data_IF_329445229970
#
_entry.id   IF_329445229970
#
_cell.length_a   1.000
_cell.length_b   1.000
_cell.length_c   1.000
_cell.angle_alpha   90.00
_cell.angle_beta   90.00
_cell.angle_gamma   90.00
#
_symmetry.space_group_name_H-M   'P 1'
#
loop_
_entity.id
_entity.type
_entity.pdbx_description
1 polymer ?
#
# COMPACT_ATOMS: atom_id res chain seq x y z
N UNK A 1 -72.64 56.21 1.19
CA UNK A 1 -71.73 55.67 2.41
C UNK A 1 -72.51 54.31 3.18
N UNK A 2 -71.03 54.14 2.81
CA UNK A 2 -70.33 53.33 4.18
C UNK A 2 -71.35 52.94 5.61
N UNK A 3 -70.67 51.90 6.06
CA UNK A 3 -69.30 51.09 6.40
C UNK A 3 -70.21 49.85 7.08
N UNK A 4 -69.91 48.11 6.78
CA UNK A 4 -68.65 47.84 7.67
C UNK A 4 -69.17 46.92 8.59
N UNK A 5 -69.28 46.04 8.90
CA UNK A 5 -69.05 45.03 9.73
C UNK A 5 -68.26 43.94 9.69
N UNK A 6 -66.81 43.56 10.67
CA UNK A 6 -65.93 42.49 10.27
C UNK A 6 -66.15 41.35 11.45
N UNK A 7 -65.59 40.34 10.97
CA UNK A 7 -66.11 39.03 12.05
C UNK A 7 -65.46 38.57 12.41
N UNK A 8 -65.61 37.08 13.64
CA UNK A 8 -64.64 36.42 14.38
C UNK A 8 -65.56 35.25 15.24
N UNK A 9 -65.09 34.07 14.43
CA UNK A 9 -64.27 33.34 14.11
C UNK A 9 -64.02 31.91 14.65
N UNK A 10 -64.02 30.82 13.47
CA UNK A 10 -64.40 29.08 13.99
C UNK A 10 -63.38 28.76 13.68
N UNK A 11 -62.28 28.07 14.74
CA UNK A 11 -61.15 27.20 14.87
C UNK A 11 -61.34 25.81 14.15
N UNK A 12 -60.55 25.56 13.19
CA UNK A 12 -60.12 24.01 12.57
C UNK A 12 -59.38 23.63 12.84
N UNK A 13 -59.17 22.38 13.29
CA UNK A 13 -57.87 21.55 14.02
C UNK A 13 -57.49 20.68 12.53
N UNK A 14 -56.05 20.93 12.01
CA UNK A 14 -55.36 20.09 11.12
C UNK A 14 -54.45 19.27 11.98
N UNK A 15 -54.55 17.60 11.49
CA UNK A 15 -53.62 16.32 11.87
C UNK A 15 -53.02 16.36 10.60
N UNK A 16 -51.63 16.63 10.57
CA UNK A 16 -50.79 16.63 9.41
C UNK A 16 -50.15 15.05 9.80
N UNK A 17 -49.88 14.35 8.86
CA UNK A 17 -49.13 13.12 9.08
C UNK A 17 -48.03 13.12 8.97
N UNK A 18 -46.97 12.46 9.60
CA UNK A 18 -45.49 12.23 9.14
C UNK A 18 -45.20 11.43 8.26
N UNK A 19 -45.03 11.59 6.93
CA UNK A 19 -44.43 10.85 6.26
C UNK A 19 -42.99 10.44 6.05
N UNK A 20 -42.64 9.58 6.69
CA UNK A 20 -41.23 9.45 6.70
C UNK A 20 -40.46 9.05 5.26
N UNK A 21 -39.09 10.39 5.68
CA UNK A 21 -38.06 10.16 4.46
C UNK A 21 -37.06 9.56 4.76
N UNK A 22 -37.29 7.82 4.14
CA UNK A 22 -36.59 7.00 3.50
C UNK A 22 -34.96 7.65 3.15
N UNK A 23 -34.18 8.35 3.60
CA UNK A 23 -32.51 9.16 2.77
C UNK A 23 -31.90 7.64 2.81
N UNK A 24 -32.20 7.40 1.65
CA UNK A 24 -30.61 6.27 0.99
C UNK A 24 -29.62 6.88 0.93
N UNK A 25 -28.72 6.88 1.64
CA UNK A 25 -27.04 7.08 1.68
C UNK A 25 -26.89 6.60 0.58
N UNK A 26 -26.85 6.48 -0.75
CA UNK A 26 -25.61 6.38 -1.52
C UNK A 26 -24.25 6.35 -1.35
N UNK A 27 -23.36 5.59 -0.91
CA UNK A 27 -22.17 5.04 -0.25
C UNK A 27 -21.07 5.87 -2.18
N UNK A 28 -21.19 7.15 -2.02
CA UNK A 28 -19.91 7.09 -3.32
C UNK A 28 -18.77 6.65 -3.13
N UNK A 29 -18.34 5.61 -4.02
CA UNK A 29 -17.57 4.87 -4.20
C UNK A 29 -16.32 6.03 -5.02
N UNK A 30 -15.61 6.76 -4.00
CA UNK A 30 -14.98 7.88 -5.22
C UNK A 30 -13.93 6.93 -5.53
N UNK A 31 -13.52 6.60 -6.55
CA UNK A 31 -11.90 6.37 -7.21
C UNK A 31 -11.03 7.10 -7.30
N UNK A 32 -10.20 6.39 -5.95
CA UNK A 32 -9.18 7.54 -5.70
C UNK A 32 -7.99 8.07 -6.60
N UNK A 33 -7.92 9.08 -6.57
CA UNK A 33 -7.00 9.71 -7.46
C UNK A 33 -5.98 9.34 -7.96
N UNK A 34 -4.96 9.33 -8.52
CA UNK A 34 -3.62 8.80 -8.74
C UNK A 34 -2.76 8.88 -8.12
N UNK A 35 -1.90 7.68 -7.37
CA UNK A 35 -0.43 8.11 -6.27
C UNK A 35 0.70 7.64 -7.07
N UNK A 36 1.74 8.41 -7.36
CA UNK A 36 3.10 7.60 -7.57
C UNK A 36 4.36 8.28 -7.04
N UNK A 37 5.15 7.18 -6.22
CA UNK A 37 6.02 7.66 -5.18
C UNK A 37 7.27 7.36 -6.04
N UNK A 38 8.07 8.66 -6.12
CA UNK A 38 9.35 8.04 -7.29
C UNK A 38 10.44 7.22 -6.15
N UNK A 39 9.90 6.32 -6.27
CA UNK A 39 11.71 5.39 -5.89
C UNK A 39 12.60 4.79 -7.18
N UNK A 40 13.28 4.41 -6.40
CA UNK A 40 14.88 3.80 -7.57
C UNK A 40 14.98 2.40 -7.21
N UNK A 41 13.90 1.13 -8.04
CA UNK A 41 13.96 0.24 -7.43
C UNK A 41 15.51 -0.42 -7.91
N UNK A 42 15.86 -0.51 -6.87
CA UNK A 42 17.78 -1.51 -6.82
C UNK A 42 17.24 -2.91 -7.48
N UNK A 43 18.87 -3.04 -8.75
CA UNK A 43 18.78 -4.54 -9.21
C UNK A 43 19.51 -5.37 -8.11
N UNK A 44 18.93 -6.26 -7.56
CA UNK A 44 19.58 -7.29 -6.85
C UNK A 44 20.75 -7.51 -7.11
N UNK A 45 21.64 -7.48 -6.05
CA UNK A 45 23.14 -7.74 -6.39
C UNK A 45 23.54 -9.66 -6.64
N UNK A 46 22.75 -10.70 -5.66
CA UNK A 46 22.50 -11.48 -5.61
C UNK A 46 21.74 -11.89 -5.99
N UNK A 47 21.02 -13.78 -6.28
CA UNK A 47 20.14 -14.63 -6.98
C UNK A 47 18.70 -14.47 -6.00
N UNK A 48 19.44 -14.42 -4.48
CA UNK A 48 18.20 -14.85 -3.41
C UNK A 48 17.87 -13.04 -2.53
N UNK A 49 18.68 -12.16 -2.92
CA UNK A 49 18.49 -10.88 -2.70
C UNK A 49 17.53 -9.79 -3.15
N UNK A 50 16.28 -10.63 -3.83
CA UNK A 50 15.20 -9.78 -4.06
C UNK A 50 14.49 -9.26 -2.96
N UNK A 51 14.65 -9.52 -1.78
CA UNK A 51 13.96 -8.87 -0.36
C UNK A 51 14.83 -7.59 0.00
N UNK A 52 16.41 -7.94 -0.07
CA UNK A 52 17.32 -7.04 0.28
C UNK A 52 17.01 -5.94 -0.50
N UNK A 53 17.23 -6.33 -1.94
CA UNK A 53 16.93 -5.00 -2.85
C UNK A 53 15.97 -4.09 -2.81
N UNK A 54 14.64 -5.02 -2.28
CA UNK A 54 13.25 -3.91 -2.23
C UNK A 54 13.22 -3.06 -0.89
N UNK A 55 13.50 -4.20 0.24
CA UNK A 55 13.91 -3.08 1.77
C UNK A 55 14.59 -1.91 1.41
N UNK A 56 15.76 -2.46 0.78
CA UNK A 56 16.99 -1.45 0.71
C UNK A 56 16.33 0.10 -0.44
N UNK A 57 15.57 -0.58 -1.62
CA UNK A 57 14.70 0.45 -1.84
C UNK A 57 13.87 1.53 -1.07
N UNK A 58 13.22 0.34 -0.28
CA UNK A 58 12.39 1.48 0.83
C UNK A 58 12.95 2.50 1.68
N UNK A 59 13.90 1.85 2.14
CA UNK A 59 15.09 2.87 2.94
C UNK A 59 15.40 3.86 2.28
N UNK A 60 16.22 3.65 0.44
CA UNK A 60 16.74 5.11 -0.06
C UNK A 60 15.46 6.06 -0.29
N UNK A 61 14.13 5.24 -0.42
CA UNK A 61 13.19 6.13 -0.49
C UNK A 61 12.76 7.08 0.37
N UNK A 62 13.27 6.93 2.23
CA UNK A 62 13.45 7.36 2.99
C UNK A 62 15.02 8.36 3.55
N UNK A 63 15.09 7.89 2.43
CA UNK A 63 16.57 9.08 2.79
C UNK A 63 17.48 8.39 3.41
N UNK A 64 17.07 7.02 4.28
CA UNK A 64 18.04 6.30 5.55
C UNK A 64 19.09 5.01 4.56
N UNK A 65 18.53 4.92 3.25
CA UNK A 65 19.58 3.67 2.67
C UNK A 65 21.04 4.09 2.10
N UNK A 66 21.62 4.61 2.85
CA UNK A 66 22.69 5.53 1.76
C UNK A 66 24.13 3.82 2.61
N UNK A 67 23.59 2.48 2.58
CA UNK A 67 24.48 1.66 2.36
C UNK A 67 24.19 0.57 0.82
N UNK A 68 24.87 -0.33 0.72
CA UNK A 68 25.23 -1.55 0.00
C UNK A 68 24.27 -2.55 -0.03
N UNK A 69 23.50 -3.37 -0.40
CA UNK A 69 23.18 -4.49 -0.47
C UNK A 69 23.14 -5.17 0.73
N UNK A 70 25.03 -5.68 0.80
CA UNK A 70 25.34 -6.51 1.30
C UNK A 70 25.32 -5.90 3.07
N UNK A 71 25.57 -4.94 3.19
CA UNK A 71 25.43 -4.00 4.55
C UNK A 71 23.88 -4.14 5.04
N UNK A 72 22.85 -4.05 4.30
CA UNK A 72 21.87 -3.86 4.48
C UNK A 72 21.33 -5.67 4.92
N UNK A 73 21.68 -6.19 3.75
CA UNK A 73 21.43 -7.53 4.68
C UNK A 73 22.57 -8.33 5.65
N UNK A 74 23.65 -7.64 6.13
CA UNK A 74 24.03 -7.84 7.50
C UNK A 74 23.29 -7.56 8.48
N UNK A 75 22.96 -5.70 8.07
CA UNK A 75 22.05 -5.35 8.94
C UNK A 75 20.88 -5.85 9.48
N UNK A 76 19.91 -6.59 8.91
CA UNK A 76 19.09 -7.42 8.67
C UNK A 76 18.93 -8.68 9.24
N UNK A 77 20.17 -9.28 9.22
CA UNK A 77 20.78 -10.42 9.65
C UNK A 77 21.54 -10.31 11.26
N UNK A 78 21.30 -9.25 11.49
CA UNK A 78 22.52 -8.82 12.56
C UNK A 78 23.77 -9.47 12.74
N UNK A 79 24.47 -9.43 11.60
CA UNK A 79 25.48 -9.81 11.44
C UNK A 79 26.57 -8.66 11.18
N UNK A 80 27.69 -8.87 11.87
CA UNK A 80 28.82 -7.86 12.09
C UNK A 80 29.34 -7.03 11.02
N UNK A 81 29.69 -8.17 10.04
CA UNK A 81 30.47 -7.34 8.65
C UNK A 81 30.84 -8.73 7.73
N UNK A 82 31.50 -8.63 7.16
CA UNK A 82 31.81 -9.65 5.55
C UNK A 82 30.37 -10.22 4.88
N UNK A 83 30.68 -10.81 3.66
CA UNK A 83 29.98 -11.00 2.87
C UNK A 83 28.72 -11.74 3.58
N UNK A 84 27.36 -11.27 3.19
CA UNK A 84 26.26 -11.25 3.79
C UNK A 84 25.56 -12.66 2.65
N UNK A 85 25.60 -14.36 3.40
CA UNK A 85 25.01 -15.10 2.65
C UNK A 85 24.03 -15.20 1.02
N UNK A 86 24.02 -15.64 -0.02
CA UNK A 86 23.41 -15.42 -0.85
C UNK A 86 22.29 -16.37 -0.42
N UNK A 87 21.19 -16.39 0.27
CA UNK A 87 19.94 -16.79 1.21
C UNK A 87 18.78 -16.29 0.66
N UNK A 88 17.53 -16.81 0.74
CA UNK A 88 16.30 -16.32 0.72
C UNK A 88 16.12 -15.38 1.68
N UNK A 89 15.21 -14.37 2.00
CA UNK A 89 15.01 -13.73 3.24
C UNK A 89 13.35 -14.00 3.77
N UNK A 90 12.81 -13.12 4.81
CA UNK A 90 11.49 -12.67 4.78
C UNK A 90 11.40 -11.31 5.45
N UNK A 91 10.28 -10.73 5.30
CA UNK A 91 10.16 -9.70 5.35
C UNK A 91 10.55 -8.90 6.87
N UNK A 92 10.20 -9.66 7.60
CA UNK A 92 10.83 -9.26 9.42
C UNK A 92 12.54 -8.85 9.28
N UNK A 93 12.90 -9.68 8.41
CA UNK A 93 14.56 -9.19 8.35
C UNK A 93 14.57 -7.78 7.91
N UNK A 94 14.08 -7.26 6.69
CA UNK A 94 14.38 -5.59 6.58
C UNK A 94 13.36 -4.70 7.38
N UNK A 95 12.69 -5.48 8.46
CA UNK A 95 12.38 -4.21 9.08
C UNK A 95 13.44 -3.90 10.76
N UNK A 96 14.09 -4.92 11.18
CA UNK A 96 15.26 -5.12 11.57
C UNK A 96 16.42 -4.28 10.58
N UNK A 97 16.51 -3.70 9.68
CA UNK A 97 17.01 -3.26 8.94
C UNK A 97 16.72 -2.18 9.01
N UNK A 98 15.71 -1.71 8.84
CA UNK A 98 14.94 -0.72 9.27
C UNK A 98 15.07 0.07 10.24
N UNK A 99 14.99 -0.71 11.16
CA UNK A 99 14.73 -0.16 12.77
C UNK A 99 16.67 0.69 13.29
N UNK A 100 17.20 -0.55 12.34
CA UNK A 100 19.45 -0.25 12.43
C UNK A 100 19.10 1.65 11.78
N UNK A 101 18.76 2.04 10.67
CA UNK A 101 18.57 2.81 9.71
C UNK A 101 17.94 4.15 10.21
N UNK A 102 17.55 3.48 11.79
CA UNK A 102 16.76 4.65 12.09
C UNK A 102 15.48 5.40 11.39
N UNK A 103 14.59 4.14 11.06
CA UNK A 103 13.43 3.95 10.04
C UNK A 103 12.48 3.17 11.09
N UNK A 104 11.23 4.11 11.41
CA UNK A 104 9.97 3.01 11.90
C UNK A 104 9.37 1.50 10.82
N UNK A 105 9.70 0.75 11.66
CA UNK A 105 10.03 -1.17 10.67
C UNK A 105 8.59 -1.29 9.74
N UNK A 106 7.54 -0.49 9.77
CA UNK A 106 6.35 -0.75 9.75
C UNK A 106 5.66 -2.48 10.06
N UNK A 107 5.05 -2.93 9.65
CA UNK A 107 4.08 -4.10 10.07
C UNK A 107 3.98 -4.95 8.63
N UNK A 108 4.64 -6.35 9.00
CA UNK A 108 4.47 -7.20 8.31
C UNK A 108 3.00 -7.97 8.44
N UNK A 109 2.19 -8.15 7.39
CA UNK A 109 1.01 -8.91 7.13
C UNK A 109 0.61 -9.41 5.85
N UNK A 110 -0.36 -10.26 6.07
CA UNK A 110 -0.77 -11.04 4.53
C UNK A 110 -0.74 -9.70 3.81
N UNK A 111 -1.87 -9.99 2.36
CA UNK A 111 -1.75 -9.40 1.03
C UNK A 111 -2.82 -7.94 1.73
N UNK A 112 -2.60 -6.77 1.19
CA UNK A 112 -3.18 -5.45 1.82
C UNK A 112 -4.86 -5.79 0.75
N UNK A 113 -5.76 -5.00 0.91
CA UNK A 113 -6.81 -4.05 0.15
C UNK A 113 -6.66 -3.15 -0.56
N UNK A 114 -7.09 -2.61 -1.72
CA UNK A 114 -6.80 -1.77 -2.65
C UNK A 114 -6.56 -0.64 -1.69
N UNK A 115 -7.86 -0.15 -0.73
CA UNK A 115 -7.69 0.73 0.03
C UNK A 115 -6.54 1.04 1.10
N UNK A 116 -6.06 -0.03 1.41
CA UNK A 116 -5.20 0.44 2.14
C UNK A 116 -3.35 0.29 1.31
N UNK A 117 -3.72 -0.20 0.32
CA UNK A 117 -2.88 0.29 -0.78
C UNK A 117 -2.56 1.64 -1.02
N UNK A 118 -3.95 2.36 -1.32
CA UNK A 118 -4.25 3.88 -1.54
C UNK A 118 -3.32 4.68 -0.33
N UNK A 119 -3.66 4.34 0.91
CA UNK A 119 -3.43 4.58 2.20
C UNK A 119 -2.08 4.78 2.43
N UNK A 120 -1.39 3.54 1.96
CA UNK A 120 0.16 3.66 2.16
C UNK A 120 0.48 4.92 1.34
N UNK A 121 0.35 4.44 -0.16
CA UNK A 121 1.07 5.61 -1.08
C UNK A 121 0.37 6.87 -1.09
N UNK A 122 -0.91 7.64 -0.57
CA UNK A 122 -0.77 8.71 -0.43
C UNK A 122 -0.03 9.25 1.04
N UNK A 123 0.16 8.09 1.73
CA UNK A 123 0.83 8.10 3.30
C UNK A 123 2.52 8.85 2.52
N UNK A 124 3.22 8.35 1.45
CA UNK A 124 4.15 8.40 0.71
C UNK A 124 4.91 7.20 1.74
N UNK A 125 4.44 6.07 1.72
CA UNK A 125 4.84 4.64 2.12
C UNK A 125 4.85 3.90 1.34
N UNK A 126 6.39 4.03 0.63
CA UNK A 126 5.79 2.68 -0.63
C UNK A 126 5.74 1.17 0.00
N UNK A 127 5.49 0.31 -0.34
CA UNK A 127 4.47 -1.16 0.21
C UNK A 127 5.98 -1.99 -0.23
N UNK A 128 6.57 -3.19 0.55
CA UNK A 128 7.59 -4.15 -0.03
C UNK A 128 6.23 -5.37 0.00
N UNK A 129 6.51 -6.31 -0.75
CA UNK A 129 5.41 -7.76 -0.80
C UNK A 129 6.33 -8.62 -1.04
N UNK A 130 5.71 -9.80 -0.74
CA UNK A 130 6.55 -10.50 -0.81
C UNK A 130 5.04 -11.59 -1.96
N UNK A 131 5.72 -12.11 -3.19
CA UNK A 131 4.76 -12.69 -3.63
C UNK A 131 5.41 -13.83 -4.13
N UNK A 132 4.42 -15.30 -4.62
CA UNK A 132 4.89 -16.47 -4.50
C UNK A 132 4.84 -16.92 -6.20
N UNK A 133 5.72 -17.86 -6.92
CA UNK A 133 5.19 -17.96 -7.99
C UNK A 133 4.30 -19.66 -7.70
N UNK A 134 3.47 -19.52 -8.76
CA UNK A 134 2.64 -21.44 -9.00
C UNK A 134 3.84 -22.24 -9.31
N UNK A 135 5.19 -21.99 -9.75
CA UNK A 135 6.23 -22.75 -10.62
C UNK A 135 7.13 -22.97 -8.80
N UNK A 136 6.58 -22.19 -7.62
CA UNK A 136 7.53 -22.43 -6.59
C UNK A 136 8.37 -21.24 -6.63
N UNK A 137 8.79 -21.18 -5.30
CA UNK A 137 10.04 -20.16 -4.75
C UNK A 137 9.06 -18.74 -4.23
N UNK A 138 9.68 -17.29 -3.25
CA UNK A 138 8.98 -16.31 -3.64
C UNK A 138 9.69 -15.51 -3.63
N UNK A 139 9.79 -14.22 -4.37
CA UNK A 139 9.86 -13.06 -4.75
C UNK A 139 9.34 -11.64 -3.75
N UNK A 140 10.15 -10.78 -3.77
CA UNK A 140 9.84 -9.44 -3.07
C UNK A 140 10.05 -8.47 -4.32
N UNK A 141 8.76 -7.45 -4.21
CA UNK A 141 8.46 -6.55 -5.19
C UNK A 141 8.42 -4.76 -4.29
N UNK A 142 8.57 -3.70 -4.67
CA UNK A 142 7.66 -3.23 -3.99
C UNK A 142 6.80 -2.43 -5.05
N UNK A 143 5.27 -2.17 -4.73
CA UNK A 143 4.48 -1.42 -4.69
C UNK A 143 4.83 0.28 -4.42
N UNK A 144 4.57 0.61 -5.13
CA UNK A 144 5.05 2.34 -5.29
C UNK A 144 3.89 3.72 -5.94
N UNK A 145 2.62 2.77 -6.46
CA UNK A 145 1.72 3.86 -7.19
C UNK A 145 0.47 2.86 -7.18
N UNK A 146 -0.93 3.57 -7.32
CA UNK A 146 -1.76 3.39 -8.33
C UNK A 146 -2.29 4.23 -9.30
N UNK A 147 -3.41 3.93 -9.99
CA UNK A 147 -4.26 4.83 -10.59
C UNK A 147 -5.21 4.14 -11.06
N UNK A 148 -6.07 4.10 -10.37
CA UNK A 148 -7.77 3.52 -10.58
C UNK A 148 -7.44 2.31 -9.92
N UNK A 149 -8.04 0.99 -10.45
CA UNK A 149 -7.28 0.16 -9.52
C UNK A 149 -6.29 -0.74 -9.80
N UNK A 150 -5.56 0.02 -10.97
CA UNK A 150 -3.52 -0.58 -11.42
C UNK A 150 -2.91 0.04 -10.41
N UNK A 151 -2.38 -0.95 -10.15
CA UNK A 151 -1.38 -0.79 -9.18
C UNK A 151 0.28 -0.70 -9.77
N UNK A 152 1.33 -0.19 -9.71
CA UNK A 152 2.78 0.19 -10.52
C UNK A 152 3.49 0.07 -9.10
N UNK A 153 4.36 -0.99 -9.51
CA UNK A 153 5.57 -2.00 -8.86
C UNK A 153 6.69 -1.55 -9.33
N UNK A 154 7.54 -2.14 -8.54
CA UNK A 154 9.20 -2.22 -8.83
C UNK A 154 9.55 -3.87 -8.98
N UNK A 155 10.20 -4.38 -9.41
CA UNK A 155 10.86 -5.55 -9.51
C UNK A 155 12.20 -6.10 -9.38
N UNK A 156 13.13 -6.32 -8.26
CA UNK A 156 14.44 -6.14 -8.03
C UNK A 156 15.12 -7.24 -9.18
N UNK A 157 14.38 -8.51 -9.25
CA UNK A 157 15.13 -8.90 -10.47
C UNK A 157 16.08 -8.48 -12.23
N UNK A 158 17.06 -8.99 -12.08
CA UNK A 158 18.11 -8.30 -13.19
C UNK A 158 17.46 -8.36 -14.40
N UNK A 159 16.52 -9.46 -14.53
CA UNK A 159 16.06 -9.72 -15.85
C UNK A 159 15.17 -8.67 -16.19
N UNK A 160 14.32 -8.44 -15.29
CA UNK A 160 12.89 -7.77 -15.17
C UNK A 160 12.58 -6.07 -16.05
N UNK A 161 11.80 -5.87 -16.65
CA UNK A 161 11.22 -4.59 -16.99
C UNK A 161 11.81 -3.28 -16.19
N UNK A 162 11.70 -3.82 -14.64
CA UNK A 162 12.11 -3.34 -13.77
C UNK A 162 10.92 -2.73 -12.87
N UNK A 163 9.87 -1.83 -13.85
CA UNK A 163 9.00 -1.22 -13.62
C UNK A 163 7.74 -1.76 -14.13
N UNK A 164 6.45 -2.24 -13.66
CA UNK A 164 5.28 -2.76 -14.42
C UNK A 164 4.38 -2.47 -13.63
N UNK A 165 2.85 -2.79 -14.54
CA UNK A 165 1.67 -2.12 -14.31
C UNK A 165 0.24 -3.47 -14.22
N UNK A 166 0.03 -3.61 -13.12
CA UNK A 166 -1.58 -4.24 -13.24
C UNK A 166 -2.56 -4.61 -12.32
N UNK A 167 -3.88 -4.57 -12.71
CA UNK A 167 -4.71 -4.70 -11.39
C UNK A 167 -4.58 -5.16 -10.31
N UNK A 168 -4.70 -4.24 -9.18
CA UNK A 168 -4.63 -5.29 -8.01
C UNK A 168 -5.21 -6.42 -7.21
N UNK A 169 -6.32 -6.75 -8.23
CA UNK A 169 -7.15 -8.10 -8.12
C UNK A 169 -5.97 -9.18 -8.95
N UNK A 170 -5.25 -8.59 -10.05
CA UNK A 170 -4.15 -9.58 -10.30
C UNK A 170 -2.79 -9.53 -10.11
N UNK A 171 -2.68 -8.23 -9.48
CA UNK A 171 -1.51 -8.64 -8.35
C UNK A 171 -1.88 -9.38 -7.20
N UNK A 172 -2.62 -9.46 -7.11
CA UNK A 172 -3.35 -10.62 -5.53
C UNK A 172 -3.10 -12.15 -6.16
N UNK A 173 -3.31 -12.36 -7.61
CA UNK A 173 -3.77 -12.96 -7.94
C UNK A 173 -4.15 -13.53 -9.45
N UNK A 174 -2.96 -14.10 -9.77
CA UNK A 174 -2.66 -14.26 -11.34
C UNK A 174 -2.34 -15.93 -11.33
N UNK A 175 -2.69 -16.03 -12.56
CA UNK A 175 -1.62 -17.91 -12.99
C UNK A 175 -0.05 -18.26 -12.85
N UNK A 176 0.84 -16.59 -12.87
CA UNK A 176 1.81 -17.13 -12.27
C UNK A 176 2.48 -16.41 -10.65
N UNK A 177 2.02 -15.94 -10.23
CA UNK A 177 1.69 -15.88 -8.49
C UNK A 177 0.58 -15.33 -8.06
N UNK A 178 0.99 -15.47 -6.41
CA UNK A 178 0.04 -15.14 -5.43
C UNK A 178 0.51 -14.08 -4.20
N UNK A 179 0.10 -12.87 -4.23
CA UNK A 179 0.90 -12.09 -3.12
C UNK A 179 0.28 -12.44 -2.19
N UNK A 180 1.05 -12.70 -1.07
CA UNK A 180 1.36 -13.62 0.28
C UNK A 180 1.37 -12.76 1.70
N UNK A 181 2.31 -11.92 1.23
CA UNK A 181 2.86 -10.87 2.49
C UNK A 181 2.88 -9.57 1.76
N UNK A 182 2.91 -8.73 2.77
CA UNK A 182 3.30 -7.57 2.67
C UNK A 182 4.36 -7.03 3.87
N UNK A 183 5.22 -5.92 3.89
CA UNK A 183 5.54 -4.85 4.70
C UNK A 183 5.28 -3.17 4.67
N UNK A 184 4.20 -2.79 5.47
CA UNK A 184 3.62 -2.02 5.31
C UNK A 184 3.82 -1.13 6.34
N UNK A 185 3.35 0.70 6.04
CA UNK A 185 3.54 1.43 7.27
C UNK A 185 5.15 1.87 7.49
N UNK A 186 6.29 1.48 7.02
CA UNK A 186 7.44 1.76 6.78
C UNK A 186 7.69 3.20 6.62
N UNK A 187 8.29 4.16 7.53
CA UNK A 187 8.49 5.32 7.83
C UNK A 187 7.50 5.95 8.38
N UNK A 188 6.54 5.31 8.61
CA UNK A 188 5.20 6.41 9.69
C UNK A 188 5.52 6.51 10.57
#
# INVERSE_FOLDING_TARGET
MTTRTRPARARRRLAVGIAGVAITTFASTGVASAGVLQIQQLVQEQNQWCWAASGLTIAKFHGKGNVSQNEFCNMARNRSSGQCPNQPGYLEWDQVAFRKLGLSAGTVSGPLSYQQVVTEIDGRRPIETGIYWTAGGGHAQVIYGYNGQTLSYGDPWPSSPRYAEMSHSSYRSNGQFRWGQALYQVGA
#
